data_IF_202298678115
#
_entry.id   IF_202298678115
#
_cell.length_a   1.000
_cell.length_b   1.000
_cell.length_c   1.000
_cell.angle_alpha   90.00
_cell.angle_beta   90.00
_cell.angle_gamma   90.00
#
_symmetry.space_group_name_H-M   'P 1'
#
loop_
_entity.id
_entity.type
_entity.pdbx_description
1 polymer ?
#
# COMPACT_ATOMS: atom_id res chain seq x y z
N UNK A 1 8.40 9.72 -11.29
CA UNK A 1 7.50 9.21 -11.80
C UNK A 1 5.97 9.14 -10.62
N UNK A 2 5.00 9.09 -10.95
CA UNK A 2 3.94 9.13 -10.54
C UNK A 2 4.02 7.68 -9.70
N UNK A 3 3.87 7.28 -8.65
CA UNK A 3 3.65 6.00 -7.56
C UNK A 3 2.66 5.77 -7.36
N UNK A 4 2.15 4.66 -8.41
CA UNK A 4 0.66 4.30 -8.30
C UNK A 4 0.36 2.91 -7.18
N UNK A 5 1.44 2.34 -6.75
CA UNK A 5 1.06 1.35 -6.33
C UNK A 5 2.50 0.72 -4.67
N UNK A 6 2.02 0.29 -3.58
CA UNK A 6 2.90 0.13 -2.45
C UNK A 6 3.19 -1.24 -2.28
N UNK A 7 4.54 -1.83 -1.71
CA UNK A 7 5.17 -3.17 -1.79
C UNK A 7 4.66 -3.06 -0.39
N UNK A 8 4.40 -4.52 0.15
CA UNK A 8 4.92 -4.48 1.74
C UNK A 8 6.53 -3.73 2.49
N UNK A 9 6.34 -3.54 2.18
CA UNK A 9 8.03 -3.04 2.55
C UNK A 9 7.87 -1.24 2.87
N UNK A 10 7.36 -0.93 1.48
CA UNK A 10 6.66 0.75 1.95
C UNK A 10 5.62 0.67 2.41
N UNK A 11 4.75 -0.02 2.39
CA UNK A 11 3.69 -0.18 3.55
C UNK A 11 4.07 -0.50 4.85
N UNK A 12 5.09 -1.01 5.44
CA UNK A 12 5.53 -1.05 6.88
C UNK A 12 6.28 0.42 7.07
N UNK A 13 6.98 0.88 6.45
CA UNK A 13 7.57 2.62 6.31
C UNK A 13 6.47 3.64 6.56
N UNK A 14 5.30 3.16 6.41
CA UNK A 14 3.83 4.25 6.52
C UNK A 14 3.36 3.86 7.57
N UNK A 15 2.66 2.79 7.95
CA UNK A 15 2.32 1.91 8.81
C UNK A 15 3.15 1.21 9.82
N UNK A 16 3.62 1.80 10.76
CA UNK A 16 4.34 1.19 11.51
C UNK A 16 3.92 0.09 12.69
N UNK A 17 4.37 -0.95 10.94
CA UNK A 17 3.55 -2.63 11.24
C UNK A 17 5.11 -3.53 10.94
N UNK A 18 4.67 -4.58 11.57
CA UNK A 18 5.49 -5.70 11.28
C UNK A 18 5.39 -5.76 9.30
N UNK A 19 6.29 -6.97 8.78
CA UNK A 19 6.20 -7.18 7.22
C UNK A 19 5.19 -7.99 7.14
N UNK A 20 4.77 -9.10 8.14
CA UNK A 20 4.47 -9.98 8.22
C UNK A 20 2.49 -9.44 8.00
N UNK A 21 2.78 -8.52 9.02
CA UNK A 21 0.99 -7.35 8.65
C UNK A 21 0.84 -7.02 8.01
N UNK A 22 1.82 -6.30 7.22
CA UNK A 22 1.77 -5.43 5.52
C UNK A 22 1.59 -6.41 4.85
N UNK A 23 2.03 -7.60 4.35
CA UNK A 23 1.93 -8.56 3.62
C UNK A 23 0.24 -9.25 3.91
N UNK A 24 -0.24 -9.13 4.73
CA UNK A 24 -1.74 -9.70 5.08
C UNK A 24 -2.46 -8.98 4.57
N UNK A 25 -2.40 -7.67 4.97
CA UNK A 25 -3.19 -6.22 5.03
C UNK A 25 -3.32 -6.34 3.48
N UNK A 26 -2.27 -6.37 2.03
CA UNK A 26 -2.12 -6.38 0.96
C UNK A 26 -3.03 -7.58 0.33
N UNK A 27 -2.87 -8.82 0.86
CA UNK A 27 -3.74 -9.63 0.39
C UNK A 27 -4.75 -10.04 0.78
N UNK A 28 -5.47 -9.20 1.77
CA UNK A 28 -6.98 -9.13 2.28
C UNK A 28 -7.41 -8.13 1.49
N UNK A 29 -6.67 -7.06 0.91
CA UNK A 29 -7.17 -6.02 0.22
C UNK A 29 -7.20 -6.18 -1.61
N UNK A 30 -6.18 -7.28 -1.60
CA UNK A 30 -6.13 -8.04 -3.32
C UNK A 30 -7.81 -8.99 -3.13
N UNK A 31 -7.49 -9.68 -2.24
CA UNK A 31 -8.75 -10.61 -2.40
C UNK A 31 -10.00 -9.53 -2.55
N UNK A 32 -9.91 -8.45 -1.66
CA UNK A 32 -11.33 -7.36 -2.11
C UNK A 32 -11.50 -7.15 -3.50
N UNK A 33 -10.54 -6.86 -4.14
CA UNK A 33 -10.37 -5.86 -5.42
C UNK A 33 -10.79 -7.02 -6.46
N UNK A 34 -10.37 -8.20 -6.21
CA UNK A 34 -10.21 -9.77 -6.70
C UNK A 34 -12.25 -9.86 -6.79
N UNK A 35 -12.56 -9.52 -5.77
CA UNK A 35 -14.37 -10.08 -5.58
C UNK A 35 -14.97 -8.79 -5.81
N UNK A 36 -14.55 -7.72 -6.25
CA UNK A 36 -15.35 -6.29 -7.05
C UNK A 36 -14.61 -6.21 -8.52
N UNK A 37 -14.56 -7.80 -9.12
CA UNK A 37 -14.30 -7.51 -10.19
C UNK A 37 -12.76 -7.07 -10.63
N UNK A 38 -12.07 -6.44 -10.10
CA UNK A 38 -10.83 -5.66 -10.45
C UNK A 38 -9.94 -6.80 -10.65
N UNK A 39 -8.99 -6.21 -11.27
CA UNK A 39 -7.48 -7.22 -11.41
C UNK A 39 -6.13 -6.96 -9.96
N UNK A 40 -6.08 -7.47 -9.24
CA UNK A 40 -5.46 -7.52 -7.81
C UNK A 40 -3.49 -8.07 -8.86
N UNK A 41 -2.35 -7.14 -8.49
CA UNK A 41 -1.38 -7.65 -8.55
C UNK A 41 -0.97 -8.44 -6.95
N UNK A 42 -0.64 -9.36 -6.91
CA UNK A 42 0.30 -9.75 -5.55
C UNK A 42 1.49 -9.11 -5.43
N UNK A 43 1.53 -8.62 -3.90
CA UNK A 43 2.50 -8.10 -3.13
C UNK A 43 2.33 -6.40 -3.80
N UNK A 44 1.62 -6.23 -4.06
CA UNK A 44 1.87 -4.49 -4.53
C UNK A 44 -0.17 -4.47 -3.75
N UNK A 45 -0.15 -3.25 -4.04
CA UNK A 45 -1.76 -2.69 -3.36
C UNK A 45 -1.47 -1.06 -3.95
N UNK A 46 -2.93 -0.67 -4.85
CA UNK A 46 -2.82 1.03 -5.36
C UNK A 46 -2.62 1.57 -4.14
N UNK A 47 -2.45 2.97 -4.30
CA UNK A 47 -2.08 3.63 -3.31
C UNK A 47 -3.28 3.85 -2.50
N UNK A 48 -4.35 4.35 -3.72
CA UNK A 48 -5.76 5.15 -3.46
C UNK A 48 -6.19 4.46 -2.48
N UNK A 49 -6.65 2.81 -3.18
CA UNK A 49 -7.07 2.11 -2.26
C UNK A 49 -6.92 2.29 -0.81
N UNK A 50 -4.93 2.07 -0.74
CA UNK A 50 -4.62 2.02 0.83
C UNK A 50 -5.11 3.29 1.58
N UNK A 51 -5.10 4.98 1.02
CA UNK A 51 -5.68 6.03 1.30
C UNK A 51 -7.04 5.44 1.97
N UNK A 52 -7.77 5.25 1.14
CA UNK A 52 -9.58 4.81 1.48
C UNK A 52 -9.67 4.16 2.68
N UNK A 53 -8.72 3.00 3.03
CA UNK A 53 -9.08 2.41 4.03
C UNK A 53 -8.58 2.79 5.19
N UNK A 54 -6.98 3.58 5.07
CA UNK A 54 -6.52 4.10 5.92
C UNK A 54 -6.35 5.78 6.12
N UNK A 55 -7.75 6.23 6.75
CA UNK A 55 -8.09 8.28 6.03
C UNK A 55 -7.07 8.61 7.21
N UNK A 56 -7.16 8.22 8.26
CA UNK A 56 -6.03 8.83 9.69
C UNK A 56 -4.31 8.37 9.14
N UNK A 57 -3.80 8.10 8.26
CA UNK A 57 -2.08 7.81 8.04
C UNK A 57 -2.09 8.99 6.31
N UNK A 58 -0.99 9.64 6.89
CA UNK A 58 -0.14 10.51 5.94
C UNK A 58 0.12 9.77 5.21
N UNK A 59 -0.48 10.22 3.42
CA UNK A 59 0.35 9.52 2.37
C UNK A 59 0.55 10.76 1.62
N UNK A 60 0.94 11.57 2.08
CA UNK A 60 0.46 12.83 0.66
C UNK A 60 2.79 12.30 0.56
N UNK A 61 2.50 13.41 -0.70
CA UNK A 61 3.59 13.35 -1.75
C UNK A 61 4.68 13.67 -1.31
N UNK A 62 4.93 14.05 0.16
CA UNK A 62 6.40 14.21 0.50
C UNK A 62 6.97 12.34 1.13
N UNK A 63 5.36 11.97 1.80
CA UNK A 63 5.47 10.95 2.81
C UNK A 63 6.01 9.96 1.25
N UNK A 64 5.58 9.87 0.07
CA UNK A 64 5.57 8.94 -0.80
C UNK A 64 7.16 9.29 -1.26
N UNK A 65 7.80 10.15 -1.42
CA UNK A 65 8.94 11.09 -2.21
C UNK A 65 10.07 10.31 -0.86
N UNK A 66 9.90 10.11 0.02
CA UNK A 66 10.86 9.67 0.94
C UNK A 66 11.17 8.23 0.84
N UNK A 67 9.86 7.49 0.59
CA UNK A 67 10.32 6.28 0.13
C UNK A 67 11.29 5.74 -1.46
N UNK A 68 10.96 6.66 -2.24
CA UNK A 68 11.82 6.85 -2.97
C UNK A 68 13.47 6.82 -2.94
N UNK A 69 13.64 7.62 -1.99
CA UNK A 69 14.81 8.31 -1.71
C UNK A 69 15.39 7.34 -0.69
N UNK A 70 14.84 6.21 -0.31
CA UNK A 70 15.55 5.16 0.92
C UNK A 70 15.68 3.67 -0.30
N UNK A 71 15.48 3.98 -1.41
CA UNK A 71 15.95 3.16 -2.19
C UNK A 71 17.42 2.73 -2.88
#
# INVERSE_FOLDING_TARGET
>A
MIKNHLNAKELCQILPISKSTASKIIRELNEQLESEGYIAIRGKIPIQLVQEKFPHVDFSQETLKALEESK
#
